data_IF_265692550425
#
_entry.id   IF_265692550425
#
_cell.length_a   1.000
_cell.length_b   1.000
_cell.length_c   1.000
_cell.angle_alpha   90.00
_cell.angle_beta   90.00
_cell.angle_gamma   90.00
#
_symmetry.space_group_name_H-M   'P 1'
#
loop_
_entity.id
_entity.type
_entity.pdbx_description
1 polymer ?
#
# COMPACT_ATOMS: atom_id res chain seq x y z
N UNK A 1 40.40 54.60 -53.65
CA UNK A 1 38.77 53.62 -53.14
C UNK A 1 39.07 53.26 -51.44
N UNK A 2 38.24 53.98 -50.46
CA UNK A 2 38.13 53.16 -49.30
C UNK A 2 37.36 52.42 -49.27
N UNK A 3 37.60 51.16 -47.94
CA UNK A 3 35.97 50.23 -48.05
C UNK A 3 35.61 50.81 -46.61
N UNK A 4 34.70 51.30 -45.93
CA UNK A 4 34.14 50.93 -44.92
C UNK A 4 33.49 49.57 -44.30
N UNK A 5 33.66 49.21 -43.21
CA UNK A 5 33.60 48.03 -42.68
C UNK A 5 32.57 48.42 -41.58
N UNK A 6 31.31 48.48 -41.65
CA UNK A 6 30.47 48.63 -40.58
C UNK A 6 30.03 47.27 -39.50
N UNK A 7 30.89 47.33 -38.25
CA UNK A 7 30.58 46.19 -37.79
C UNK A 7 29.32 46.13 -36.54
N UNK A 8 28.56 45.23 -37.38
CA UNK A 8 27.57 44.70 -36.26
C UNK A 8 27.65 44.50 -35.11
N UNK A 9 27.98 44.88 -34.20
CA UNK A 9 27.98 44.66 -32.70
C UNK A 9 27.15 43.64 -32.41
N UNK A 10 27.14 41.75 -32.60
CA UNK A 10 25.87 41.30 -31.93
C UNK A 10 26.08 41.12 -30.57
N UNK A 11 24.97 42.26 -29.78
CA UNK A 11 25.24 42.17 -28.57
C UNK A 11 24.00 40.73 -28.15
N UNK A 12 25.44 39.84 -27.39
CA UNK A 12 25.17 38.96 -26.93
C UNK A 12 23.91 39.19 -25.40
N UNK A 13 22.87 38.64 -25.38
CA UNK A 13 22.20 39.12 -24.46
C UNK A 13 22.57 38.02 -23.66
N UNK A 14 23.24 37.68 -22.73
CA UNK A 14 23.11 36.65 -21.57
C UNK A 14 22.04 36.89 -20.92
N UNK A 15 21.14 35.79 -21.23
CA UNK A 15 20.20 35.74 -20.67
C UNK A 15 20.79 34.53 -19.38
N UNK A 16 20.69 35.53 -18.57
CA UNK A 16 20.81 35.05 -17.02
C UNK A 16 18.97 35.12 -16.50
N UNK A 17 18.65 33.85 -16.71
CA UNK A 17 17.01 33.33 -15.95
C UNK A 17 17.30 34.13 -14.39
N UNK A 18 16.56 35.07 -14.51
CA UNK A 18 16.22 35.21 -13.09
C UNK A 18 14.70 34.87 -12.63
N UNK A 19 14.31 34.70 -11.27
CA UNK A 19 13.39 33.87 -10.61
C UNK A 19 13.09 32.71 -10.47
N UNK A 20 13.54 32.13 -9.83
CA UNK A 20 13.19 31.00 -8.96
C UNK A 20 12.75 29.79 -9.53
N UNK A 21 13.01 29.07 -10.72
CA UNK A 21 12.56 27.50 -10.92
C UNK A 21 13.68 26.79 -10.08
N UNK A 22 13.44 25.83 -9.43
CA UNK A 22 14.46 25.09 -8.93
C UNK A 22 14.60 23.86 -10.21
N UNK A 23 15.28 23.63 -11.07
CA UNK A 23 14.88 22.47 -12.15
C UNK A 23 15.65 21.33 -11.52
N UNK A 24 14.89 19.87 -11.14
CA UNK A 24 15.46 18.58 -10.69
C UNK A 24 16.21 18.15 -11.58
N UNK A 25 17.75 18.33 -12.29
CA UNK A 25 18.22 17.47 -12.76
C UNK A 25 18.58 16.03 -13.38
N UNK A 26 18.03 15.15 -12.23
CA UNK A 26 17.81 14.18 -12.22
C UNK A 26 17.43 13.27 -10.83
N UNK A 27 16.40 12.57 -10.96
CA UNK A 27 16.11 11.73 -9.95
C UNK A 27 16.41 10.38 -9.62
N UNK A 28 17.00 10.03 -8.50
CA UNK A 28 17.50 8.36 -8.47
C UNK A 28 16.64 7.84 -7.97
N UNK A 29 15.65 7.03 -8.23
CA UNK A 29 15.09 6.12 -7.36
C UNK A 29 15.60 4.59 -7.19
N UNK A 30 16.21 3.95 -5.83
CA UNK A 30 16.67 3.16 -5.27
C UNK A 30 15.83 1.40 -5.93
N UNK A 31 16.38 0.55 -6.05
CA UNK A 31 15.78 -0.23 -5.92
C UNK A 31 14.91 -0.92 -4.73
N UNK A 32 13.90 -1.17 -5.02
CA UNK A 32 12.58 -1.82 -3.78
C UNK A 32 13.55 -2.33 -3.24
N UNK A 33 13.56 -2.49 -1.78
CA UNK A 33 14.28 -3.11 -0.88
C UNK A 33 13.67 -4.68 -0.50
N UNK A 34 12.45 -4.48 -0.55
CA UNK A 34 11.53 -5.55 -0.18
C UNK A 34 10.28 -5.26 -0.58
N UNK A 35 9.96 -5.85 -1.69
CA UNK A 35 8.34 -6.32 -2.57
C UNK A 35 7.41 -6.58 -1.22
N UNK A 36 6.43 -6.01 -1.01
CA UNK A 36 5.20 -6.60 -0.08
C UNK A 36 4.26 -7.30 -1.09
N UNK A 37 4.01 -8.55 -1.48
CA UNK A 37 2.50 -9.13 -2.52
C UNK A 37 1.64 -8.24 -1.46
N UNK A 38 0.32 -7.25 -2.20
CA UNK A 38 -0.62 -7.54 -1.41
C UNK A 38 -1.15 -9.34 -0.81
N UNK A 39 -0.63 -9.54 0.08
CA UNK A 39 -0.72 -10.81 0.94
C UNK A 39 -2.46 -11.37 0.25
N UNK A 40 -2.26 -12.21 -0.03
CA UNK A 40 -3.68 -13.33 -0.56
C UNK A 40 -4.58 -13.26 0.73
N UNK A 41 -5.41 -12.25 0.25
CA UNK A 41 -6.53 -11.81 1.40
C UNK A 41 -7.36 -13.10 2.05
N UNK A 42 -6.96 -14.47 2.54
CA UNK A 42 -6.88 -15.34 2.99
C UNK A 42 -6.78 -15.01 4.19
N UNK A 43 -7.50 -15.77 5.03
CA UNK A 43 -8.46 -15.92 6.27
C UNK A 43 -7.08 -16.04 7.16
N UNK A 44 -6.60 -17.00 6.68
CA UNK A 44 -5.45 -17.76 7.35
C UNK A 44 -4.27 -16.79 7.09
N UNK A 45 -4.20 -15.74 7.19
CA UNK A 45 -2.94 -14.62 7.11
C UNK A 45 -3.74 -13.22 8.08
N UNK A 46 -4.77 -13.49 8.27
CA UNK A 46 -5.50 -12.77 9.89
C UNK A 46 -4.34 -13.10 11.01
N UNK A 47 -4.42 -11.85 11.69
CA UNK A 47 -3.71 -12.11 13.03
C UNK A 47 -5.30 -11.99 14.26
N UNK A 48 -4.86 -12.89 14.94
CA UNK A 48 -6.37 -13.04 15.70
C UNK A 48 -7.28 -14.54 15.52
N UNK A 49 -7.11 -14.89 14.60
CA UNK A 49 -7.67 -16.09 13.55
C UNK A 49 -6.95 -17.02 13.25
N UNK A 50 -7.55 -18.68 14.07
CA UNK A 50 -6.94 -19.97 14.09
C UNK A 50 -8.04 -20.77 13.15
N UNK A 51 -7.80 -20.95 11.71
CA UNK A 51 -8.55 -21.96 11.23
C UNK A 51 -7.79 -23.07 10.35
N UNK A 52 -6.80 -23.80 11.54
CA UNK A 52 -6.37 -24.64 11.15
C UNK A 52 -7.33 -26.08 11.90
N UNK A 53 -7.77 -27.58 11.32
CA UNK A 53 -8.86 -28.23 11.49
C UNK A 53 -10.39 -27.74 10.32
N UNK A 54 -10.19 -26.67 9.58
CA UNK A 54 -11.92 -26.22 9.01
C UNK A 54 -12.06 -27.28 8.04
N UNK A 55 -12.98 -27.56 8.19
CA UNK A 55 -13.50 -28.42 7.10
C UNK A 55 -15.19 -28.06 6.36
N UNK A 56 -15.85 -28.33 5.44
CA UNK A 56 -16.97 -28.20 5.11
C UNK A 56 -18.07 -27.73 6.35
N UNK A 57 -18.60 -26.28 6.47
CA UNK A 57 -19.38 -26.11 7.25
C UNK A 57 -18.81 -25.77 8.23
N UNK A 58 -17.25 -25.24 9.04
CA UNK A 58 -17.00 -24.60 9.77
C UNK A 58 -17.39 -23.15 10.19
N UNK A 59 -17.51 -22.59 11.04
CA UNK A 59 -17.60 -21.19 11.62
C UNK A 59 -16.47 -20.56 12.19
N UNK A 60 -16.47 -19.18 12.49
CA UNK A 60 -15.36 -18.95 13.29
C UNK A 60 -16.03 -18.29 14.50
N UNK A 61 -15.80 -18.84 15.33
CA UNK A 61 -15.81 -18.42 17.06
C UNK A 61 -15.03 -18.08 17.97
N UNK A 62 -15.27 -17.34 18.95
CA UNK A 62 -14.13 -16.85 19.62
C UNK A 62 -14.10 -17.74 20.51
N UNK A 63 -12.61 -18.20 21.09
CA UNK A 63 -11.79 -19.14 22.17
C UNK A 63 -11.32 -18.34 22.88
N UNK A 64 -11.88 -17.85 24.41
CA UNK A 64 -11.62 -17.20 25.31
C UNK A 64 -9.99 -17.87 25.89
N UNK A 65 -9.63 -19.24 25.92
CA UNK A 65 -8.82 -19.55 26.40
C UNK A 65 -7.35 -19.23 25.50
N UNK A 66 -7.74 -19.41 24.11
CA UNK A 66 -6.96 -19.36 23.35
C UNK A 66 -6.18 -17.76 22.69
N UNK A 67 -7.30 -16.88 23.27
CA UNK A 67 -7.51 -15.52 22.81
C UNK A 67 -7.69 -15.58 20.92
N UNK A 68 -8.45 -16.31 20.18
CA UNK A 68 -8.21 -16.16 19.07
C UNK A 68 -9.92 -16.67 18.34
N UNK A 69 -10.19 -16.38 17.29
CA UNK A 69 -11.11 -16.89 16.46
C UNK A 69 -10.76 -17.99 15.94
N UNK A 70 -11.64 -18.92 16.61
CA UNK A 70 -11.04 -20.68 15.72
C UNK A 70 -12.20 -21.34 15.33
N UNK A 71 -11.48 -22.24 14.14
CA UNK A 71 -12.74 -22.44 13.12
C UNK A 71 -13.69 -24.18 13.84
N UNK A 72 -15.14 -23.95 14.06
CA UNK A 72 -15.61 -24.72 14.57
C UNK A 72 -16.83 -25.17 13.81
N UNK A 73 -17.57 -26.78 14.49
CA UNK A 73 -18.21 -27.21 13.43
C UNK A 73 -19.60 -27.54 14.14
N UNK A 74 -19.28 -27.11 15.81
CA UNK A 74 -20.57 -27.29 16.63
C UNK A 74 -20.61 -25.77 17.48
N UNK A 75 -21.79 -25.77 17.96
CA UNK A 75 -22.19 -24.26 19.05
C UNK A 75 -22.44 -25.41 20.04
N UNK A 76 -21.26 -25.34 20.64
CA UNK A 76 -21.51 -26.00 22.75
C UNK A 76 -21.27 -25.94 23.27
N UNK A 77 -21.05 -24.42 23.75
CA UNK A 77 -21.02 -23.43 24.50
C UNK A 77 -22.39 -23.13 24.83
N UNK A 78 -22.28 -22.74 26.42
CA UNK A 78 -23.84 -22.49 27.41
C UNK A 78 -23.66 -20.97 26.86
N UNK A 79 -22.80 -19.89 26.57
CA UNK A 79 -23.12 -18.78 26.48
C UNK A 79 -23.24 -18.11 25.09
N UNK A 80 -23.68 -19.09 24.14
CA UNK A 80 -24.21 -19.32 22.86
C UNK A 80 -25.64 -19.28 22.76
N UNK A 81 -26.04 -17.87 22.87
CA UNK A 81 -28.02 -17.70 22.45
C UNK A 81 -27.93 -17.99 21.23
N UNK A 82 -28.27 -18.80 20.82
CA UNK A 82 -29.21 -18.44 18.88
C UNK A 82 -30.51 -18.56 19.48
N UNK A 83 -30.65 -17.11 19.33
CA UNK A 83 -32.31 -17.20 19.27
C UNK A 83 -33.08 -17.00 17.66
N UNK A 84 -33.29 -17.93 17.58
CA UNK A 84 -33.71 -19.00 16.14
C UNK A 84 -34.76 -17.94 15.34
N UNK A 85 -34.73 -16.69 15.53
CA UNK A 85 -36.20 -16.12 15.04
C UNK A 85 -37.56 -16.38 15.25
N UNK A 86 -38.04 -16.31 16.52
CA UNK A 86 -39.24 -16.23 16.88
C UNK A 86 -39.92 -15.05 16.37
N UNK A 87 -40.82 -15.17 15.11
CA UNK A 87 -41.41 -14.22 14.67
C UNK A 87 -43.10 -14.37 15.18
#
# INVERSE_FOLDING_TARGET
MAIEIDSKVEKVVVVTSTDKTNFVKKVEIGQPVRSVSSGSSSITNLGGVNVSGRTHGSFLMFDSDQQLFTAQTEINSANNKINGGNF
#
